data_IF_828016492043
#
_entry.id   IF_828016492043
#
_cell.length_a   1.000
_cell.length_b   1.000
_cell.length_c   1.000
_cell.angle_alpha   90.00
_cell.angle_beta   90.00
_cell.angle_gamma   90.00
#
_symmetry.space_group_name_H-M   'P 1'
#
loop_
_entity.id
_entity.type
_entity.pdbx_description
1 polymer ?
#
# COMPACT_ATOMS: atom_id res chain seq x y z
N UNK A 1 9.10 -8.51 3.84
CA UNK A 1 9.27 -9.03 2.02
C UNK A 1 9.68 -8.06 0.80
N UNK A 2 10.45 -9.52 0.12
CA UNK A 2 10.34 -8.10 -0.64
C UNK A 2 9.36 -8.59 -1.74
N UNK A 3 9.53 -7.75 -3.25
CA UNK A 3 9.10 -7.95 -4.40
C UNK A 3 8.95 -9.43 -5.00
N UNK A 4 10.43 -10.20 -4.94
CA UNK A 4 10.15 -10.98 -5.39
C UNK A 4 8.98 -12.33 -4.85
N UNK A 5 9.32 -12.17 -3.64
CA UNK A 5 8.43 -13.31 -2.51
C UNK A 5 6.94 -13.22 -2.39
N UNK A 6 6.42 -11.84 -3.12
CA UNK A 6 5.20 -11.62 -2.91
C UNK A 6 4.70 -12.01 -4.63
N UNK A 7 5.30 -11.95 -5.44
CA UNK A 7 4.87 -12.30 -7.11
C UNK A 7 5.24 -13.84 -6.47
N UNK A 8 6.10 -14.79 -5.97
CA UNK A 8 5.28 -16.02 -5.84
C UNK A 8 3.84 -16.40 -4.91
N UNK A 9 3.63 -15.11 -4.24
CA UNK A 9 2.40 -15.44 -3.70
C UNK A 9 1.05 -14.61 -4.26
N UNK A 10 1.36 -13.91 -4.88
CA UNK A 10 -0.15 -13.30 -5.82
C UNK A 10 -0.83 -14.40 -6.54
N UNK A 11 -0.22 -15.64 -7.08
CA UNK A 11 -1.60 -16.28 -7.83
C UNK A 11 -2.20 -17.17 -7.06
N UNK A 12 -1.92 -17.52 -5.42
CA UNK A 12 -2.81 -18.11 -4.04
C UNK A 12 -3.15 -16.84 -4.03
N UNK A 13 -3.12 -15.71 -3.25
CA UNK A 13 -3.77 -14.97 -3.40
C UNK A 13 -4.83 -14.20 -3.77
N UNK A 14 -5.16 -14.08 -4.88
CA UNK A 14 -6.52 -13.89 -5.88
C UNK A 14 -6.87 -15.34 -5.87
N UNK A 15 -6.37 -16.73 -5.08
CA UNK A 15 -7.91 -17.47 -5.07
C UNK A 15 -8.33 -17.13 -3.80
N UNK A 16 -8.19 -16.48 -2.58
CA UNK A 16 -8.70 -16.24 -1.61
C UNK A 16 -10.11 -15.39 -1.52
N UNK A 17 -10.66 -16.43 -1.97
CA UNK A 17 -12.31 -15.39 -1.82
C UNK A 17 -12.90 -15.31 -0.90
N UNK A 18 -12.25 -15.45 0.35
CA UNK A 18 -13.02 -15.45 1.49
C UNK A 18 -12.36 -14.57 2.39
N UNK A 19 -11.06 -13.98 1.85
CA UNK A 19 -10.28 -12.70 2.61
C UNK A 19 -10.78 -11.67 3.05
N UNK A 20 -11.23 -11.48 4.12
CA UNK A 20 -11.72 -9.86 4.31
C UNK A 20 -11.01 -8.71 4.71
N UNK A 21 -9.66 -9.30 4.71
CA UNK A 21 -8.72 -7.84 5.63
C UNK A 21 -7.49 -9.00 4.96
N UNK A 22 -6.39 -7.48 4.73
CA UNK A 22 -5.16 -7.61 3.96
C UNK A 22 -4.35 -7.05 4.84
N UNK A 23 -3.16 -7.10 5.19
CA UNK A 23 -1.62 -6.52 6.20
C UNK A 23 -0.57 -6.27 5.33
N UNK A 24 0.03 -5.35 4.52
CA UNK A 24 0.92 -5.81 3.97
C UNK A 24 2.26 -4.02 4.39
N UNK A 25 1.30 -3.48 5.07
CA UNK A 25 2.59 -2.19 6.20
C UNK A 25 4.18 -3.18 6.32
N UNK A 26 4.45 -2.48 6.00
CA UNK A 26 6.09 -2.46 6.61
C UNK A 26 7.00 -3.67 5.67
N UNK A 27 6.61 -3.69 4.59
CA UNK A 27 7.11 -4.50 3.56
C UNK A 27 7.72 -3.46 2.75
N UNK A 28 8.95 -3.74 1.55
CA UNK A 28 9.69 -3.22 1.34
C UNK A 28 9.63 -3.64 -0.67
N UNK A 29 8.23 -3.06 -0.95
CA UNK A 29 7.96 -3.48 -2.18
C UNK A 29 7.88 -2.22 -2.77
N UNK A 30 8.84 -2.41 -4.67
CA UNK A 30 8.33 -1.21 -5.14
C UNK A 30 6.87 -0.98 -5.85
N UNK A 31 6.97 0.09 -6.41
CA UNK A 31 5.52 0.92 -7.36
C UNK A 31 5.51 -0.11 -8.67
N UNK A 32 6.24 -0.75 -8.92
CA UNK A 32 5.75 -2.14 -9.76
C UNK A 32 5.40 -3.17 -8.90
N UNK A 33 5.64 -3.66 -7.95
CA UNK A 33 4.83 -4.81 -7.34
C UNK A 33 4.00 -4.52 -6.83
N UNK A 34 3.49 -3.57 -6.53
CA UNK A 34 2.19 -2.73 -5.60
C UNK A 34 1.31 -2.64 -7.10
N UNK A 35 1.46 -2.44 -7.89
CA UNK A 35 0.51 -2.32 -9.31
C UNK A 35 -0.02 -3.53 -9.49
N UNK A 36 0.76 -4.89 -9.46
CA UNK A 36 0.65 -6.08 -9.39
C UNK A 36 -0.31 -6.71 -8.16
N UNK A 37 0.31 -6.45 -6.97
CA UNK A 37 -1.03 -6.79 -6.19
C UNK A 37 -1.87 -6.23 -5.71
N UNK A 38 -2.43 -4.63 -6.03
CA UNK A 38 -3.95 -4.11 -6.14
C UNK A 38 -4.60 -4.62 -7.39
N UNK A 39 -3.93 -4.84 -8.34
CA UNK A 39 -4.47 -5.92 -9.29
C UNK A 39 -5.16 -7.11 -9.25
N UNK A 40 -4.38 -7.99 -8.36
CA UNK A 40 -4.50 -8.92 -7.75
C UNK A 40 -5.81 -9.10 -6.94
N UNK A 41 -5.73 -8.09 -6.13
CA UNK A 41 -6.95 -7.64 -4.84
C UNK A 41 -8.13 -7.48 -4.97
N UNK A 42 -7.88 -6.37 -5.95
CA UNK A 42 -9.27 -6.14 -7.08
C UNK A 42 -9.97 -6.68 -6.80
N UNK A 43 -10.40 -8.25 -7.33
CA UNK A 43 -11.40 -9.57 -7.62
C UNK A 43 -11.40 -10.07 -6.09
N UNK A 44 -10.80 -9.48 -5.48
CA UNK A 44 -11.81 -10.92 -3.91
C UNK A 44 -12.73 -9.63 -3.31
N UNK A 45 -14.00 -10.36 -3.75
CA UNK A 45 -14.87 -9.70 -3.52
C UNK A 45 -15.64 -9.23 -2.02
N UNK A 46 -14.62 -9.63 -0.92
CA UNK A 46 -15.08 -9.59 0.07
C UNK A 46 -14.20 -8.99 0.87
N UNK A 47 -12.95 -8.29 0.61
CA UNK A 47 -12.01 -7.85 0.68
C UNK A 47 -12.63 -5.94 1.24
N UNK A 48 -12.74 -6.20 2.70
CA UNK A 48 -12.95 -4.67 3.46
C UNK A 48 -11.96 -3.99 4.05
N UNK A 49 -11.05 -4.26 4.49
CA UNK A 49 -10.06 -3.56 4.77
C UNK A 49 -8.53 -3.59 3.82
N UNK A 50 -7.97 -3.20 3.03
CA UNK A 50 -6.62 -2.62 2.93
C UNK A 50 -5.65 -2.03 3.70
N UNK A 51 -4.45 -2.86 3.38
CA UNK A 51 -3.33 -1.52 4.22
C UNK A 51 -2.14 -1.74 3.53
N UNK A 52 -1.59 -1.53 2.37
CA UNK A 52 -0.61 -1.29 1.30
C UNK A 52 0.74 -0.88 2.26
N UNK A 53 1.82 -1.05 1.68
CA UNK A 53 3.05 0.05 1.91
C UNK A 53 3.46 0.90 1.44
N UNK A 54 4.05 1.92 1.75
CA UNK A 54 4.11 3.04 0.85
C UNK A 54 5.71 2.53 0.14
N UNK A 55 5.64 2.74 -1.44
CA UNK A 55 6.47 2.38 -2.07
C UNK A 55 7.85 2.34 -1.61
N UNK A 56 8.75 2.00 -2.09
CA UNK A 56 9.92 2.35 -1.47
C UNK A 56 11.13 3.50 -2.10
N UNK A 57 10.53 3.59 -3.78
CA UNK A 57 10.92 4.57 -3.94
C UNK A 57 10.42 6.06 -3.58
N UNK A 58 9.54 6.14 -2.84
CA UNK A 58 9.26 7.14 -1.86
C UNK A 58 9.94 7.90 -0.62
N UNK A 59 10.82 7.16 -0.62
CA UNK A 59 11.73 7.03 0.83
C UNK A 59 13.05 7.74 -0.49
N UNK A 60 13.86 8.37 1.19
CA UNK A 60 15.28 8.85 0.55
C UNK A 60 16.24 8.07 1.00
N UNK A 61 17.31 8.70 0.86
CA UNK A 61 18.55 7.61 1.17
C UNK A 61 18.81 6.75 2.63
N UNK A 62 18.01 8.30 3.87
CA UNK A 62 17.95 7.98 5.04
C UNK A 62 16.87 7.13 5.37
N UNK A 63 15.88 6.89 4.59
CA UNK A 63 14.54 6.20 4.52
C UNK A 63 12.99 7.10 5.33
N UNK A 64 13.64 8.62 5.10
CA UNK A 64 12.75 9.44 5.48
C UNK A 64 11.69 9.90 4.33
N UNK A 65 10.88 9.94 3.96
CA UNK A 65 9.76 10.15 3.07
C UNK A 65 9.34 11.83 2.47
N UNK A 66 8.89 12.30 1.39
CA UNK A 66 8.78 13.53 1.23
C UNK A 66 7.11 13.20 1.25
N UNK A 67 6.24 14.02 2.26
CA UNK A 67 4.98 13.97 2.27
C UNK A 67 4.47 14.38 1.01
N UNK A 68 4.97 14.88 0.05
CA UNK A 68 3.94 15.47 -1.03
C UNK A 68 4.49 14.19 -2.29
N UNK A 69 5.32 13.84 -1.98
CA UNK A 69 6.22 12.87 -3.12
C UNK A 69 4.92 11.35 -2.81
N UNK A 70 4.72 11.13 -1.33
CA UNK A 70 4.26 9.33 -0.89
C UNK A 70 2.38 10.32 -1.25
N UNK A 71 2.10 11.39 -0.85
CA UNK A 71 0.87 11.79 -1.36
C UNK A 71 0.75 11.37 -2.91
N UNK A 72 1.19 12.15 -3.54
CA UNK A 72 1.42 12.19 -4.92
C UNK A 72 1.22 10.69 -5.37
N UNK A 73 2.46 9.80 -5.03
CA UNK A 73 2.40 8.55 -5.63
C UNK A 73 1.16 7.59 -5.55
N UNK A 74 0.61 7.76 -3.97
CA UNK A 74 -0.67 6.70 -3.08
C UNK A 74 -1.34 7.31 -4.30
N UNK A 75 -1.96 8.63 -4.62
CA UNK A 75 -3.24 8.69 -5.15
C UNK A 75 -2.63 8.36 -6.90
N UNK A 76 -1.42 8.05 -7.53
CA UNK A 76 -1.40 7.53 -8.70
C UNK A 76 -1.88 6.14 -8.81
N UNK A 77 -1.02 5.76 -7.85
CA UNK A 77 -1.34 4.13 -7.27
C UNK A 77 -3.03 4.06 -6.82
N UNK A 78 -3.60 4.58 -5.87
CA UNK A 78 -5.25 4.52 -6.22
C UNK A 78 -5.96 4.58 -7.42
N UNK A 79 -5.55 5.91 -8.58
CA UNK A 79 -6.11 6.02 -9.39
C UNK A 79 -6.04 4.91 -10.36
N UNK A 80 -5.01 4.02 -10.55
CA UNK A 80 -4.82 3.08 -11.53
C UNK A 80 -5.89 1.95 -11.01
N UNK A 81 -6.37 2.23 -10.02
CA UNK A 81 -7.81 0.85 -9.49
C UNK A 81 -9.26 1.57 -9.52
N UNK A 82 -9.10 2.94 -9.72
CA UNK A 82 -10.36 3.55 -9.70
C UNK A 82 -11.87 2.94 -11.01
N UNK A 83 -11.11 2.62 -11.57
CA UNK A 83 -12.19 1.82 -12.82
C UNK A 83 -13.17 0.60 -12.14
N UNK A 84 -12.34 -0.38 -11.38
CA UNK A 84 -12.44 -1.33 -10.87
C UNK A 84 -13.59 -1.97 -9.36
N UNK A 85 -13.46 -0.80 -8.74
CA UNK A 85 -14.44 -0.85 -7.37
C UNK A 85 -14.07 0.24 -6.71
N UNK A 86 -15.47 -0.22 -5.81
CA UNK A 86 -15.43 1.10 -4.58
C UNK A 86 -15.00 0.63 -3.74
N UNK A 87 -13.82 0.96 -3.54
CA UNK A 87 -12.75 0.33 -2.05
C UNK A 87 -13.25 1.12 -0.80
N UNK A 88 -13.37 0.28 0.25
CA UNK A 88 -14.47 0.64 1.34
C UNK A 88 -13.70 1.32 2.34
N UNK A 89 -11.96 0.72 2.09
CA UNK A 89 -10.94 1.12 2.85
C UNK A 89 -9.78 0.57 2.50
N UNK A 90 -9.02 1.53 2.04
CA UNK A 90 -7.77 1.16 1.27
C UNK A 90 -7.21 2.34 1.93
N UNK A 91 -5.64 1.91 2.14
CA UNK A 91 -4.56 3.08 2.65
C UNK A 91 -3.79 2.55 2.53
N UNK A 92 -2.34 3.47 2.08
CA UNK A 92 -0.76 3.51 2.24
C UNK A 92 -0.43 3.88 3.51
N UNK A 93 0.36 2.94 3.96
CA UNK A 93 1.40 3.05 4.75
C UNK A 93 2.46 3.14 5.33
N UNK A 94 3.58 4.25 5.37
CA UNK A 94 4.84 4.15 5.48
C UNK A 94 5.10 3.66 6.55
N UNK A 95 6.82 3.46 6.27
CA UNK A 95 7.49 2.45 7.84
C UNK A 95 7.34 3.71 8.85
N UNK A 96 7.09 2.73 10.46
CA UNK A 96 7.09 3.66 11.41
C UNK A 96 8.39 5.02 11.33
N UNK A 97 7.89 6.23 11.59
CA UNK A 97 8.55 7.29 11.79
C UNK A 97 10.18 6.98 13.27
N UNK A 98 10.82 7.14 12.83
CA UNK A 98 11.67 6.75 13.73
C UNK A 98 11.61 7.98 14.90
N UNK A 99 11.24 9.47 15.15
CA UNK A 99 10.81 10.27 15.66
C UNK A 99 9.68 9.54 17.08
N UNK A 100 8.21 9.57 16.43
CA UNK A 100 7.07 9.36 16.85
C UNK A 100 6.87 8.13 17.16
N UNK A 101 7.42 7.00 15.89
CA UNK A 101 6.57 5.78 16.24
C UNK A 101 5.47 5.60 15.35
N UNK A 102 4.77 6.53 14.69
CA UNK A 102 3.59 6.32 13.94
C UNK A 102 4.13 6.74 12.85
N UNK A 103 3.15 5.68 11.84
CA UNK A 103 3.18 6.16 10.28
C UNK A 103 2.83 6.93 9.62
N UNK A 104 3.24 7.87 8.41
CA UNK A 104 2.40 8.89 8.03
C UNK A 104 1.29 7.44 6.87
N UNK A 105 0.48 7.97 6.83
CA UNK A 105 -1.42 7.21 6.37
C UNK A 105 -1.58 8.19 5.10
N UNK A 106 -1.76 7.32 4.07
CA UNK A 106 -2.26 7.65 2.78
C UNK A 106 -4.05 7.21 2.85
N UNK A 107 -5.25 7.97 2.75
CA UNK A 107 -6.66 7.32 2.91
C UNK A 107 -6.96 7.74 1.65
N UNK A 108 -7.41 9.25 1.91
CA UNK A 108 -8.17 10.11 0.98
C UNK A 108 -7.03 11.20 0.36
N UNK A 109 -6.63 11.86 1.78
CA UNK A 109 -5.53 12.45 2.17
C UNK A 109 -4.55 11.81 3.10
N UNK A 110 -3.47 12.51 2.97
CA UNK A 110 -2.50 12.23 3.88
C UNK A 110 -2.38 12.59 5.56
N UNK A 111 -2.56 11.65 6.33
CA UNK A 111 -3.00 11.74 7.88
C UNK A 111 -0.82 11.74 7.80
N UNK A 112 0.29 13.27 8.84
CA UNK A 112 0.63 13.12 9.13
C UNK A 112 0.95 13.01 10.37
N UNK A 113 2.04 12.40 10.50
CA UNK A 113 2.78 12.35 12.23
C UNK A 113 3.25 13.51 12.43
N UNK A 114 3.25 14.33 13.53
CA UNK A 114 3.09 15.82 14.21
C UNK A 114 4.83 15.75 14.48
N UNK A 115 5.50 15.13 14.05
CA UNK A 115 6.72 15.62 14.61
C UNK A 115 7.92 16.22 13.75
#
# INVERSE_FOLDING_TARGET
MKDSDLRVLLPALSQCSQLTSINFYDNDFSINVLKELLHHTANLSQLTKELYPAPKEVYNHLGYISVEQFSQCCAELKNTLIPERQFRSLRFGSNVCYDCGRHYIYELETTLCDC
#
